data_IF_924457846350
#
_entry.id   IF_924457846350
#
_cell.length_a   1.000
_cell.length_b   1.000
_cell.length_c   1.000
_cell.angle_alpha   90.00
_cell.angle_beta   90.00
_cell.angle_gamma   90.00
#
_symmetry.space_group_name_H-M   'P 1'
#
loop_
_entity.id
_entity.type
_entity.pdbx_description
1 polymer ?
#
# COMPACT_ATOMS: atom_id res chain seq x y z
N UNK A 1 55.35 -29.12 4.98
CA UNK A 1 54.55 -29.26 3.77
C UNK A 1 55.31 -29.51 2.29
N UNK A 2 54.68 -29.73 1.58
CA UNK A 2 55.29 -30.30 0.03
C UNK A 2 55.09 -29.10 -0.63
N UNK A 3 55.67 -29.46 -1.47
CA UNK A 3 55.41 -28.12 -2.63
C UNK A 3 54.15 -28.04 -3.43
N UNK A 4 53.61 -29.31 -3.60
CA UNK A 4 51.97 -29.33 -3.93
C UNK A 4 51.17 -28.51 -3.08
N UNK A 5 51.39 -28.40 -1.93
CA UNK A 5 50.61 -27.98 -0.89
C UNK A 5 50.28 -26.19 -0.73
N UNK A 6 52.09 -26.03 -1.00
CA UNK A 6 51.78 -24.13 -1.33
C UNK A 6 51.19 -23.58 -2.31
N UNK A 7 51.78 -24.72 -3.58
CA UNK A 7 51.11 -24.42 -4.91
C UNK A 7 49.32 -24.32 -4.72
N UNK A 8 48.33 -25.10 -3.53
CA UNK A 8 46.97 -25.46 -3.86
C UNK A 8 46.90 -23.67 -2.72
N UNK A 9 47.24 -23.82 -1.98
CA UNK A 9 47.64 -22.72 -1.29
C UNK A 9 47.70 -21.18 -2.18
N UNK A 10 48.47 -21.16 -2.82
CA UNK A 10 48.45 -19.95 -4.03
C UNK A 10 47.28 -20.01 -4.74
N UNK A 11 47.28 -21.02 -5.28
CA UNK A 11 45.79 -21.18 -6.21
C UNK A 11 44.81 -20.56 -5.40
N UNK A 12 44.25 -21.09 -4.33
CA UNK A 12 43.20 -20.64 -3.53
C UNK A 12 43.26 -19.22 -3.30
N UNK A 13 44.28 -18.66 -3.01
CA UNK A 13 44.03 -16.81 -2.94
C UNK A 13 43.65 -16.72 -4.29
N UNK A 14 45.03 -16.75 -5.32
CA UNK A 14 44.39 -16.04 -6.48
C UNK A 14 43.23 -16.08 -6.88
N UNK A 15 42.60 -17.45 -6.92
CA UNK A 15 40.88 -17.52 -7.45
C UNK A 15 39.94 -16.94 -6.90
N UNK A 16 40.45 -16.78 -5.00
CA UNK A 16 39.64 -15.62 -4.46
C UNK A 16 39.89 -14.44 -4.40
N UNK A 17 40.83 -13.99 -5.08
CA UNK A 17 41.51 -12.25 -5.26
C UNK A 17 40.03 -12.22 -6.25
N UNK A 18 40.75 -13.04 -7.47
CA UNK A 18 40.05 -12.56 -9.05
C UNK A 18 38.17 -12.74 -8.61
N UNK A 19 37.97 -13.75 -8.19
CA UNK A 19 36.61 -13.88 -7.87
C UNK A 19 35.75 -12.89 -6.69
N UNK A 20 37.09 -11.92 -5.99
CA UNK A 20 36.31 -11.04 -5.40
C UNK A 20 35.06 -11.73 -4.40
N UNK A 21 35.71 -12.93 -3.81
CA UNK A 21 34.53 -13.65 -2.33
C UNK A 21 35.59 -14.56 -2.41
N UNK A 22 35.07 -15.15 -0.76
CA UNK A 22 36.19 -16.06 -0.42
C UNK A 22 35.13 -17.33 -0.41
N UNK A 23 35.38 -18.28 -0.44
CA UNK A 23 34.89 -19.33 -1.02
C UNK A 23 34.65 -20.58 0.48
N UNK A 24 33.98 -20.72 0.86
CA UNK A 24 33.41 -21.41 1.74
C UNK A 24 32.70 -22.35 2.01
N UNK A 25 30.63 -22.15 1.24
CA UNK A 25 30.18 -23.16 0.81
C UNK A 25 29.93 -23.68 -0.49
N UNK A 26 28.67 -24.60 -0.46
CA UNK A 26 28.80 -25.13 -1.24
C UNK A 26 28.07 -24.57 -2.76
N UNK A 27 26.93 -23.32 -2.22
CA UNK A 27 26.52 -21.96 -3.22
C UNK A 27 27.74 -21.27 -3.19
N UNK A 28 29.10 -21.04 -2.86
CA UNK A 28 30.07 -20.34 -3.17
C UNK A 28 30.71 -20.74 -4.32
N UNK A 29 31.26 -22.39 -4.34
CA UNK A 29 31.55 -23.37 -5.38
C UNK A 29 30.14 -23.35 -6.63
N UNK A 30 29.14 -23.21 -6.44
CA UNK A 30 28.22 -23.12 -7.63
C UNK A 30 28.51 -21.65 -8.62
N UNK A 31 28.42 -20.80 -7.61
CA UNK A 31 28.63 -19.39 -8.30
C UNK A 31 30.29 -19.38 -9.01
N UNK A 32 31.41 -20.00 -8.15
CA UNK A 32 32.99 -20.27 -8.26
C UNK A 32 32.02 -21.31 -10.09
N UNK A 33 31.75 -21.92 -10.26
CA UNK A 33 31.55 -22.93 -11.47
C UNK A 33 31.01 -21.96 -12.57
N UNK A 34 29.86 -21.49 -12.37
CA UNK A 34 29.27 -20.16 -13.04
C UNK A 34 30.45 -19.23 -13.95
N UNK A 35 31.29 -18.72 -12.65
CA UNK A 35 32.53 -17.22 -13.27
C UNK A 35 33.88 -18.58 -13.97
N UNK A 36 33.95 -19.74 -13.87
CA UNK A 36 34.87 -20.40 -14.54
C UNK A 36 34.20 -20.74 -15.76
N UNK A 37 33.29 -21.05 -15.83
CA UNK A 37 32.76 -21.54 -16.90
C UNK A 37 32.49 -20.81 -17.42
N UNK A 38 32.23 -19.25 -17.66
CA UNK A 38 31.96 -18.17 -18.55
C UNK A 38 33.71 -17.77 -18.98
N UNK A 39 34.56 -18.32 -18.18
CA UNK A 39 36.17 -17.49 -18.98
C UNK A 39 36.53 -18.95 -19.70
N UNK A 40 36.15 -20.17 -18.58
CA UNK A 40 37.05 -21.03 -19.47
C UNK A 40 36.35 -22.01 -20.83
N UNK A 41 35.20 -21.94 -21.08
CA UNK A 41 33.66 -22.60 -21.48
C UNK A 41 33.92 -24.16 -20.78
N UNK A 42 34.42 -24.35 -19.84
CA UNK A 42 34.77 -25.77 -18.70
C UNK A 42 33.70 -26.13 -17.82
N UNK A 43 32.61 -26.03 -17.89
CA UNK A 43 31.52 -26.75 -16.90
C UNK A 43 32.40 -27.70 -16.08
N UNK A 44 32.31 -27.49 -14.64
CA UNK A 44 32.76 -28.03 -13.75
C UNK A 44 31.77 -28.27 -12.38
N UNK A 45 31.41 -29.57 -12.30
CA UNK A 45 30.12 -29.26 -10.70
C UNK A 45 30.66 -28.98 -9.56
N UNK A 46 30.35 -28.14 -8.75
CA UNK A 46 30.41 -27.53 -7.34
C UNK A 46 31.07 -28.77 -6.53
N UNK A 47 31.02 -29.98 -6.82
CA UNK A 47 31.87 -31.06 -5.97
C UNK A 47 33.12 -31.27 -5.79
N UNK A 48 33.23 -30.55 -7.33
CA UNK A 48 34.90 -30.69 -7.99
C UNK A 48 35.95 -29.57 -7.21
N UNK A 49 35.53 -28.80 -7.19
CA UNK A 49 35.92 -27.65 -6.05
C UNK A 49 36.06 -27.38 -4.24
N UNK A 50 35.07 -27.69 -3.90
CA UNK A 50 35.20 -28.08 -2.68
C UNK A 50 36.13 -28.61 -1.70
N UNK A 51 36.89 -29.86 -2.58
CA UNK A 51 37.97 -30.57 -2.18
C UNK A 51 39.17 -29.52 -2.05
N UNK A 52 39.51 -28.71 -2.61
CA UNK A 52 40.51 -27.70 -2.72
C UNK A 52 39.96 -26.44 -1.83
N UNK A 53 38.96 -26.21 -1.09
CA UNK A 53 38.80 -25.17 -0.65
C UNK A 53 38.49 -25.85 0.79
N UNK A 54 37.89 -26.55 0.80
CA UNK A 54 38.24 -27.31 2.42
C UNK A 54 38.85 -28.44 3.17
N UNK A 55 39.77 -29.01 2.24
CA UNK A 55 40.92 -29.77 2.35
C UNK A 55 40.62 -31.00 2.86
N UNK A 56 39.81 -31.52 2.59
CA UNK A 56 39.20 -33.27 3.42
C UNK A 56 39.87 -34.10 1.98
N UNK A 57 40.03 -33.62 1.05
CA UNK A 57 40.38 -34.80 -0.35
C UNK A 57 41.49 -34.19 -1.32
N UNK A 58 42.03 -35.29 -2.20
CA UNK A 58 43.27 -34.86 -2.62
C UNK A 58 42.41 -34.52 -3.98
N UNK A 59 42.57 -32.95 -4.43
CA UNK A 59 41.98 -32.82 -5.87
C UNK A 59 42.76 -32.94 -6.63
N UNK A 60 41.67 -32.89 -7.88
CA UNK A 60 41.53 -33.84 -8.93
C UNK A 60 42.07 -32.97 -10.30
N UNK A 61 43.26 -33.15 -11.02
CA UNK A 61 43.94 -33.17 -11.62
C UNK A 61 43.69 -31.69 -12.99
N UNK A 62 42.29 -32.27 -12.84
CA UNK A 62 41.49 -31.64 -14.36
C UNK A 62 40.77 -29.88 -13.36
N UNK A 63 40.38 -30.30 -12.22
CA UNK A 63 39.69 -29.07 -11.25
C UNK A 63 40.82 -28.18 -11.35
N UNK A 64 42.59 -28.76 -10.66
CA UNK A 64 43.15 -27.15 -10.81
C UNK A 64 44.18 -26.83 -12.20
N UNK A 65 44.12 -27.35 -13.26
CA UNK A 65 44.07 -26.95 -14.71
C UNK A 65 43.17 -25.88 -15.00
N UNK A 66 41.93 -26.31 -14.14
CA UNK A 66 40.96 -25.21 -14.99
C UNK A 66 40.87 -23.82 -14.37
N UNK A 67 40.98 -24.30 -12.66
CA UNK A 67 40.92 -23.16 -12.22
C UNK A 67 42.67 -22.30 -12.60
N UNK A 68 43.31 -23.13 -12.89
CA UNK A 68 45.20 -22.42 -13.70
C UNK A 68 44.92 -21.39 -14.56
N UNK A 69 43.77 -22.07 -15.61
CA UNK A 69 43.02 -21.28 -16.49
C UNK A 69 41.98 -20.15 -16.92
N UNK A 70 41.39 -20.40 -15.73
CA UNK A 70 40.33 -19.40 -15.07
C UNK A 70 41.30 -18.03 -14.80
N UNK A 71 42.71 -18.12 -14.14
CA UNK A 71 43.45 -16.94 -13.63
C UNK A 71 44.45 -17.07 -14.81
N UNK A 72 44.36 -17.50 -15.86
CA UNK A 72 45.08 -16.70 -17.29
C UNK A 72 46.50 -18.15 -17.76
N UNK A 73 46.47 -18.92 -16.74
CA UNK A 73 47.62 -19.69 -16.94
C UNK A 73 47.28 -21.23 -17.90
N UNK A 74 47.70 -21.40 -19.31
CA UNK A 74 47.58 -22.54 -19.87
C UNK A 74 47.13 -23.86 -19.62
N UNK A 75 48.09 -24.28 -18.24
CA UNK A 75 47.78 -25.55 -16.96
C UNK A 75 48.22 -25.20 -16.11
N UNK A 76 47.61 -26.36 -15.29
CA UNK A 76 48.00 -26.79 -13.22
C UNK A 76 50.00 -26.61 -13.48
N UNK A 77 50.53 -27.37 -14.38
CA UNK A 77 51.76 -27.11 -14.64
C UNK A 77 52.74 -25.99 -14.81
N UNK A 78 51.97 -25.09 -15.79
CA UNK A 78 52.27 -24.01 -16.16
C UNK A 78 51.86 -22.94 -14.87
N UNK A 79 50.84 -23.25 -13.97
CA UNK A 79 51.33 -22.37 -12.92
C UNK A 79 51.87 -22.94 -11.85
N UNK A 80 52.21 -24.06 -11.89
CA UNK A 80 53.24 -24.42 -10.74
C UNK A 80 55.16 -23.94 -10.96
N UNK A 81 54.94 -24.22 -12.28
CA UNK A 81 56.27 -23.28 -12.81
C UNK A 81 56.73 -21.76 -12.77
N UNK A 82 55.09 -21.40 -12.48
CA UNK A 82 55.37 -19.80 -12.76
C UNK A 82 55.59 -19.08 -11.60
N UNK A 83 56.78 -18.85 -11.06
CA UNK A 83 57.41 -17.92 -9.55
C UNK A 83 56.85 -16.72 -9.83
N UNK A 84 57.04 -16.03 -10.58
CA UNK A 84 56.34 -14.33 -10.62
C UNK A 84 55.38 -13.98 -11.39
N UNK A 85 54.41 -14.50 -11.89
CA UNK A 85 53.32 -14.36 -12.91
C UNK A 85 52.54 -13.60 -12.02
N UNK A 86 52.24 -11.86 -11.85
CA UNK A 86 50.99 -11.07 -10.97
C UNK A 86 50.03 -12.09 -12.75
N UNK A 87 48.67 -11.70 -11.52
CA UNK A 87 47.28 -12.32 -12.54
C UNK A 87 47.69 -11.19 -13.72
N UNK A 88 46.90 -11.53 -14.77
CA UNK A 88 46.85 -10.09 -15.67
C UNK A 88 46.09 -9.54 -15.22
N UNK A 89 46.93 -7.79 -15.45
CA UNK A 89 45.95 -7.06 -15.20
C UNK A 89 44.47 -6.91 -15.74
N UNK A 90 43.69 -7.12 -14.90
CA UNK A 90 41.98 -7.38 -15.73
C UNK A 90 41.61 -6.43 -16.00
N UNK A 91 41.72 -5.86 -17.41
CA UNK A 91 40.83 -5.16 -18.07
C UNK A 91 39.53 -5.30 -18.43
N UNK A 92 39.11 -6.10 -17.71
CA UNK A 92 37.36 -6.62 -18.03
C UNK A 92 37.03 -6.90 -16.43
N UNK A 93 37.32 -5.27 -15.95
CA UNK A 93 35.89 -5.44 -14.43
C UNK A 93 34.71 -5.58 -15.03
N UNK A 94 34.45 -6.77 -14.96
CA UNK A 94 32.70 -7.38 -15.03
C UNK A 94 32.07 -5.91 -15.09
N UNK A 95 31.12 -5.48 -15.50
CA UNK A 95 30.32 -3.99 -15.25
C UNK A 95 29.53 -4.39 -14.38
N UNK A 96 29.48 -4.51 -13.06
CA UNK A 96 28.37 -5.01 -12.16
C UNK A 96 27.27 -3.41 -11.75
N UNK A 97 27.98 -2.49 -12.99
CA UNK A 97 26.93 -1.23 -13.04
C UNK A 97 26.06 -1.10 -13.74
N UNK A 98 25.70 -2.34 -14.75
CA UNK A 98 24.22 -1.89 -15.02
C UNK A 98 23.19 -2.74 -14.57
N UNK A 99 23.11 -3.19 -13.12
CA UNK A 99 22.30 -3.92 -12.40
C UNK A 99 21.65 -2.67 -11.40
N UNK A 100 22.69 -1.77 -11.18
CA UNK A 100 22.34 -0.59 -10.33
C UNK A 100 21.64 -0.16 -10.90
N UNK A 101 22.05 0.66 -11.56
CA UNK A 101 20.98 1.59 -12.51
C UNK A 101 19.45 1.55 -12.91
N UNK A 102 19.51 -0.04 -13.24
CA UNK A 102 17.86 -0.64 -13.60
C UNK A 102 17.41 -0.45 -11.63
N UNK A 103 18.20 -0.96 -10.83
CA UNK A 103 17.40 -0.69 -9.53
C UNK A 103 17.02 0.74 -8.83
N UNK A 104 17.76 1.64 -9.04
CA UNK A 104 18.08 3.16 -9.29
C UNK A 104 16.29 3.71 -9.35
N UNK A 105 16.20 3.32 -11.20
CA UNK A 105 15.21 3.81 -11.94
C UNK A 105 14.19 3.31 -11.47
N UNK A 106 13.63 1.74 -11.10
CA UNK A 106 12.82 1.07 -10.69
C UNK A 106 12.29 1.56 -8.99
N UNK A 107 13.01 2.10 -8.26
CA UNK A 107 12.71 2.75 -6.70
C UNK A 107 12.59 4.31 -7.09
N UNK A 108 12.41 5.05 -8.05
CA UNK A 108 12.19 6.21 -9.01
C UNK A 108 11.18 6.31 -9.36
N UNK A 109 11.10 4.89 -10.30
CA UNK A 109 9.45 4.66 -10.50
C UNK A 109 8.03 4.93 -9.44
N UNK A 110 8.60 3.85 -8.73
CA UNK A 110 7.76 3.73 -8.02
C UNK A 110 7.40 4.79 -6.66
N UNK A 111 8.38 5.66 -6.71
CA UNK A 111 8.20 6.58 -5.53
C UNK A 111 7.60 7.63 -6.40
N UNK A 112 7.61 7.51 -7.67
CA UNK A 112 6.68 9.07 -8.91
C UNK A 112 5.17 8.59 -8.38
N UNK A 113 5.34 6.67 -8.92
CA UNK A 113 3.68 6.30 -8.38
C UNK A 113 2.86 6.43 -7.28
N UNK A 114 3.93 6.54 -6.03
CA UNK A 114 3.21 6.62 -4.45
C UNK A 114 3.12 8.12 -4.65
N UNK A 115 3.72 9.06 -4.86
CA UNK A 115 3.55 10.09 -4.66
C UNK A 115 1.89 10.93 -5.59
N UNK A 116 2.34 10.27 -6.79
CA UNK A 116 0.54 10.54 -7.31
C UNK A 116 -0.49 9.83 -7.05
N UNK A 117 -0.61 8.85 -5.97
CA UNK A 117 -1.50 8.07 -5.10
C UNK A 117 -1.71 9.13 -4.34
N UNK A 118 -0.84 9.40 -3.03
CA UNK A 118 -0.59 10.39 -2.02
C UNK A 118 -1.50 11.88 -2.59
N UNK A 119 -1.59 12.33 -3.81
CA UNK A 119 -1.53 13.40 -4.40
C UNK A 119 -3.43 13.30 -4.50
N UNK A 120 -4.14 12.36 -5.28
CA UNK A 120 -5.14 11.69 -5.84
C UNK A 120 -5.65 11.51 -3.99
N UNK A 121 -5.54 11.02 -2.98
CA UNK A 121 -6.15 10.81 -1.51
C UNK A 121 -6.17 12.45 -1.04
N UNK A 122 -4.97 13.00 -1.23
CA UNK A 122 -5.40 14.58 -0.73
C UNK A 122 -6.42 15.15 -1.44
N UNK A 123 -6.58 15.29 -2.45
CA UNK A 123 -7.32 16.08 -3.58
C UNK A 123 -8.52 15.48 -3.22
N UNK A 124 -8.80 13.85 -2.89
CA UNK A 124 -10.51 13.70 -2.79
C UNK A 124 -10.89 14.01 -1.30
N UNK A 125 -10.25 14.15 -0.28
CA UNK A 125 -10.13 14.86 0.83
C UNK A 125 -10.62 15.98 0.92
N UNK A 126 -9.74 17.01 0.30
CA UNK A 126 -10.53 18.47 0.13
C UNK A 126 -11.52 18.56 -0.34
N UNK A 127 -11.84 17.88 -1.61
CA UNK A 127 -13.17 17.81 -2.39
C UNK A 127 -14.37 17.42 -1.44
N UNK A 128 -14.39 16.63 -0.37
CA UNK A 128 -15.22 16.18 0.37
C UNK A 128 -15.05 16.77 1.65
N UNK A 129 -14.50 17.72 2.26
CA UNK A 129 -14.14 18.86 3.50
C UNK A 129 -15.23 20.05 2.88
N UNK A 130 -15.03 20.58 1.17
CA UNK A 130 -15.28 21.76 1.21
C UNK A 130 -17.08 21.54 0.92
N UNK A 131 -17.21 20.22 0.08
CA UNK A 131 -18.61 19.64 -0.02
C UNK A 131 -19.58 19.74 1.08
N UNK A 132 -18.79 19.20 1.80
CA UNK A 132 -19.22 19.33 3.69
C UNK A 132 -19.61 20.59 4.26
N UNK A 133 -18.71 21.87 3.92
CA UNK A 133 -18.61 23.01 4.50
C UNK A 133 -19.45 23.85 3.76
N UNK A 134 -20.13 23.38 2.92
CA UNK A 134 -21.27 23.72 1.71
C UNK A 134 -22.45 23.28 2.12
N UNK A 135 -22.90 21.85 2.46
CA UNK A 135 -23.77 21.50 2.80
C UNK A 135 -24.39 21.64 4.18
N UNK A 136 -23.24 21.82 5.23
CA UNK A 136 -23.81 21.93 6.57
C UNK A 136 -24.89 22.94 6.77
N UNK A 137 -25.11 24.38 6.01
CA UNK A 137 -25.71 25.26 5.93
C UNK A 137 -26.95 25.27 5.43
N UNK A 138 -26.80 24.27 4.68
CA UNK A 138 -28.01 24.01 3.31
C UNK A 138 -28.89 23.07 4.39
N UNK A 139 -28.49 22.41 5.39
CA UNK A 139 -28.98 21.22 6.35
C UNK A 139 -29.81 22.22 6.99
N UNK A 140 -29.08 23.00 7.91
CA UNK A 140 -28.99 23.88 8.80
C UNK A 140 -30.49 24.87 8.55
N UNK A 141 -30.76 25.20 7.62
CA UNK A 141 -31.23 25.88 7.38
C UNK A 141 -32.84 25.33 6.71
N UNK A 142 -32.77 24.00 5.71
CA UNK A 142 -33.80 23.02 6.07
C UNK A 142 -34.70 22.34 7.43
N UNK A 143 -33.49 22.25 7.88
CA UNK A 143 -33.77 21.88 9.55
C UNK A 143 -34.77 23.24 10.35
N UNK A 144 -34.43 24.49 10.16
CA UNK A 144 -35.34 25.54 10.75
C UNK A 144 -36.08 25.27 10.30
N UNK A 145 -36.72 25.07 9.12
CA UNK A 145 -37.58 25.62 8.38
C UNK A 145 -38.74 24.70 9.07
N UNK A 146 -38.34 22.81 8.69
CA UNK A 146 -39.14 21.77 9.62
C UNK A 146 -39.24 22.06 10.96
N UNK A 147 -38.48 22.52 11.89
CA UNK A 147 -38.76 22.89 13.42
C UNK A 147 -39.27 23.83 13.51
N UNK A 148 -39.58 25.15 12.81
CA UNK A 148 -40.34 26.02 12.87
C UNK A 148 -42.41 26.01 12.34
N UNK A 149 -42.03 25.20 11.27
CA UNK A 149 -43.37 24.86 10.59
C UNK A 149 -44.03 23.70 11.88
N UNK A 150 -43.10 22.51 12.10
CA UNK A 150 -43.42 21.65 13.15
C UNK A 150 -43.50 22.46 14.62
N UNK A 151 -43.43 23.45 15.07
CA UNK A 151 -43.79 24.16 16.25
C UNK A 151 -44.76 24.91 16.05
N UNK A 152 -45.36 25.74 15.04
CA UNK A 152 -46.43 26.07 14.35
C UNK A 152 -47.56 25.34 14.41
N UNK A 153 -47.41 24.30 13.74
CA UNK A 153 -48.35 22.61 13.75
C UNK A 153 -48.81 22.78 15.74
N UNK A 154 -47.53 22.32 16.20
CA UNK A 154 -47.97 22.35 17.39
C UNK A 154 -48.78 23.10 18.66
N UNK A 155 -47.97 24.27 17.98
CA UNK A 155 -49.26 25.79 18.62
C UNK A 155 -50.44 25.37 18.55
N UNK A 156 -50.94 25.42 16.95
CA UNK A 156 -52.53 25.10 16.41
C UNK A 156 -52.62 24.20 16.99
N UNK A 157 -52.72 23.38 16.97
CA UNK A 157 -53.01 22.06 18.10
C UNK A 157 -53.02 22.42 19.39
N UNK A 158 -52.12 22.98 20.26
CA UNK A 158 -52.27 23.69 21.76
C UNK A 158 -53.73 24.74 21.90
N UNK A 159 -53.90 25.54 20.83
CA UNK A 159 -55.42 25.90 21.15
C UNK A 159 -56.54 25.15 21.12
N UNK A 160 -56.88 24.03 20.03
CA UNK A 160 -57.64 23.07 20.24
C UNK A 160 -57.93 22.13 21.55
N UNK A 161 -57.22 22.58 22.64
CA UNK A 161 -57.31 20.89 23.16
C UNK A 161 -57.86 21.45 24.14
N UNK A 162 -58.96 22.32 24.45
CA UNK A 162 -60.29 22.39 25.37
C UNK A 162 -61.22 21.79 24.64
N UNK A 163 -60.97 21.02 23.54
CA UNK A 163 -62.43 20.72 22.05
C UNK A 163 -62.41 19.29 22.89
N UNK A 164 -63.73 18.79 22.71
CA UNK A 164 -64.18 17.36 22.99
C UNK A 164 -63.58 16.42 22.18
N UNK A 165 -63.30 16.61 20.87
CA UNK A 165 -62.82 16.03 20.03
C UNK A 165 -61.19 15.60 19.57
N UNK A 166 -60.15 16.60 20.69
CA UNK A 166 -58.87 16.97 20.68
C UNK A 166 -57.88 15.82 20.23
N UNK A 167 -58.22 14.85 21.10
CA UNK A 167 -57.68 13.48 20.40
C UNK A 167 -57.45 12.74 19.23
N UNK A 168 -58.62 13.14 18.73
CA UNK A 168 -59.15 12.31 17.31
C UNK A 168 -57.85 13.28 16.08
N UNK A 169 -58.16 14.72 16.52
CA UNK A 169 -57.36 15.46 15.72
C UNK A 169 -56.19 15.53 15.96
N UNK A 170 -55.46 15.17 16.69
CA UNK A 170 -54.06 14.90 16.89
C UNK A 170 -53.61 13.84 16.53
N UNK A 171 -53.99 12.64 16.74
CA UNK A 171 -54.04 11.15 15.83
C UNK A 171 -54.16 11.35 14.04
N UNK A 172 -55.09 12.12 13.98
CA UNK A 172 -55.30 12.57 12.43
C UNK A 172 -53.72 13.53 11.95
N UNK A 173 -53.63 14.72 12.97
CA UNK A 173 -52.48 15.48 12.16
C UNK A 173 -51.04 14.40 12.23
N UNK A 174 -51.06 14.06 13.61
CA UNK A 174 -49.74 13.12 13.61
C UNK A 174 -49.39 12.13 12.48
N UNK A 175 -50.24 11.62 12.21
CA UNK A 175 -50.67 10.26 11.05
C UNK A 175 -50.13 11.18 9.55
N UNK A 176 -50.72 12.25 9.07
CA UNK A 176 -50.93 13.00 7.86
C UNK A 176 -49.44 13.74 7.61
N UNK A 177 -48.56 13.93 9.22
CA UNK A 177 -47.74 15.19 8.82
C UNK A 177 -46.73 14.41 8.86
N UNK A 178 -46.44 12.87 9.02
CA UNK A 178 -45.38 12.16 9.19
C UNK A 178 -44.93 11.53 8.19
N UNK A 179 -46.19 11.19 7.08
CA UNK A 179 -46.28 11.12 5.44
C UNK A 179 -45.03 12.28 4.78
N UNK A 180 -45.63 13.25 5.19
CA UNK A 180 -44.80 14.50 5.16
C UNK A 180 -43.89 14.86 5.12
N UNK A 181 -43.22 14.05 6.78
CA UNK A 181 -41.77 14.62 7.23
C UNK A 181 -40.91 13.66 6.07
N UNK A 182 -41.56 12.57 6.17
CA UNK A 182 -40.29 11.19 5.21
C UNK A 182 -40.50 11.77 3.91
N UNK A 183 -41.67 12.05 3.50
CA UNK A 183 -41.06 12.28 1.51
C UNK A 183 -40.54 13.92 1.27
N UNK A 184 -41.17 15.27 2.22
CA UNK A 184 -40.73 16.02 1.62
C UNK A 184 -40.10 16.81 2.07
N UNK A 185 -38.96 16.35 3.20
CA UNK A 185 -37.51 16.68 3.75
C UNK A 185 -36.57 16.20 2.74
N UNK A 186 -36.72 15.12 2.61
CA UNK A 186 -35.57 14.37 1.54
C UNK A 186 -35.54 15.01 -0.08
N UNK A 187 -37.03 15.29 -0.66
CA UNK A 187 -36.65 15.99 -1.48
C UNK A 187 -36.31 17.33 -1.30
N UNK A 188 -36.52 18.49 -0.59
CA UNK A 188 -35.97 19.84 -0.33
C UNK A 188 -34.62 19.72 -0.23
N UNK A 189 -34.12 18.95 0.70
CA UNK A 189 -32.50 18.29 0.52
C UNK A 189 -31.67 18.24 -0.74
N UNK A 190 -32.16 17.18 -1.56
CA UNK A 190 -32.19 17.01 -2.56
C UNK A 190 -32.19 18.41 -3.88
N UNK A 191 -33.33 18.98 -3.38
CA UNK A 191 -33.48 20.27 -4.49
C UNK A 191 -32.75 21.29 -4.19
N UNK A 192 -32.17 21.69 -2.72
CA UNK A 192 -31.31 22.68 -2.06
C UNK A 192 -29.96 22.34 -2.44
N UNK A 193 -29.22 21.30 -2.49
CA UNK A 193 -28.06 20.57 -2.57
C UNK A 193 -28.18 20.59 -3.83
N UNK A 194 -28.58 20.16 -4.90
CA UNK A 194 -28.64 20.49 -6.62
C UNK A 194 -28.28 22.23 -6.54
N UNK A 195 -29.41 22.80 -5.90
CA UNK A 195 -29.11 24.75 -6.36
C UNK A 195 -27.78 25.59 -5.84
N UNK A 196 -27.01 24.30 -5.24
CA UNK A 196 -25.82 24.99 -4.37
C UNK A 196 -24.35 24.12 -5.68
N UNK A 197 -24.97 23.35 -6.30
CA UNK A 197 -24.29 22.61 -6.85
C UNK A 197 -23.58 21.62 -5.90
N UNK A 198 -24.00 20.78 -5.05
CA UNK A 198 -23.57 19.87 -4.30
C UNK A 198 -24.04 18.67 -4.67
N UNK A 199 -23.31 17.61 -5.27
CA UNK A 199 -23.77 15.94 -5.00
C UNK A 199 -24.17 15.04 -3.80
N UNK A 200 -24.77 15.53 -3.40
CA UNK A 200 -25.61 14.13 -2.37
C UNK A 200 -25.67 12.95 -3.09
N UNK A 201 -25.19 11.79 -2.58
CA UNK A 201 -25.69 10.66 -2.38
C UNK A 201 -26.79 10.35 -1.81
N UNK A 202 -27.70 9.05 -1.75
CA UNK A 202 -28.80 8.62 -1.14
C UNK A 202 -28.66 8.31 0.09
N UNK A 203 -27.42 7.84 1.26
CA UNK A 203 -27.37 7.42 1.98
C UNK A 203 -27.12 8.82 2.94
N UNK A 204 -26.54 10.07 2.42
CA UNK A 204 -26.58 11.54 2.92
C UNK A 204 -27.87 11.64 3.15
N UNK A 205 -28.09 11.89 1.99
CA UNK A 205 -29.82 12.36 2.24
C UNK A 205 -30.95 11.53 3.10
N UNK A 206 -30.93 10.31 3.25
CA UNK A 206 -31.75 9.60 4.17
C UNK A 206 -30.87 9.87 5.50
N UNK A 207 -29.75 10.26 5.76
CA UNK A 207 -29.70 10.55 6.80
C UNK A 207 -29.31 12.07 7.69
N UNK A 208 -29.67 12.80 6.86
CA UNK A 208 -30.09 14.13 6.85
C UNK A 208 -32.10 14.36 7.82
N UNK A 209 -32.39 13.69 6.29
CA UNK A 209 -33.69 13.53 6.72
C UNK A 209 -33.87 12.80 7.71
N UNK A 210 -33.54 11.73 7.99
CA UNK A 210 -34.18 11.07 9.19
C UNK A 210 -33.51 11.73 10.60
N UNK A 211 -32.57 12.35 10.78
CA UNK A 211 -32.04 13.58 12.00
C UNK A 211 -33.04 14.28 11.84
N UNK A 212 -33.14 15.43 10.97
CA UNK A 212 -34.23 16.02 11.22
C UNK A 212 -35.91 15.90 11.28
N UNK A 213 -36.15 14.89 11.03
CA UNK A 213 -37.61 14.05 11.10
C UNK A 213 -38.26 13.47 12.51
N UNK A 214 -36.44 13.09 13.09
CA UNK A 214 -36.94 12.44 14.23
C UNK A 214 -36.56 13.88 15.17
N UNK A 215 -35.89 14.98 14.69
CA UNK A 215 -36.42 16.48 15.82
C UNK A 215 -37.41 16.71 16.24
N UNK A 216 -38.32 17.00 14.42
CA UNK A 216 -39.58 17.17 14.66
C UNK A 216 -40.69 16.26 15.14
N UNK A 217 -40.14 14.76 15.08
CA UNK A 217 -41.25 13.83 16.11
C UNK A 217 -41.22 14.09 17.10
N UNK A 218 -39.62 14.89 18.02
CA UNK A 218 -39.93 14.91 19.25
C UNK A 218 -40.58 16.30 19.70
N UNK A 219 -41.01 16.89 19.31
CA UNK A 219 -41.70 18.28 18.97
C UNK A 219 -43.29 17.35 19.58
N UNK A 220 -43.70 16.28 18.65
CA UNK A 220 -44.82 15.89 18.53
C UNK A 220 -44.97 14.92 19.65
N UNK A 221 -43.68 14.30 20.27
CA UNK A 221 -44.04 13.33 21.78
C UNK A 221 -44.36 14.52 22.96
N UNK A 222 -43.73 15.74 22.91
CA UNK A 222 -43.14 16.19 24.19
C UNK A 222 -45.27 16.79 23.76
N UNK A 223 -45.98 17.63 23.06
CA UNK A 223 -47.38 17.65 22.57
C UNK A 223 -47.81 16.52 23.82
N UNK A 224 -47.49 15.17 23.07
CA UNK A 224 -48.61 14.14 23.26
C UNK A 224 -48.42 14.21 24.90
N UNK A 225 -47.07 14.01 25.34
CA UNK A 225 -47.04 14.69 27.11
C UNK A 225 -48.01 15.23 27.85
N UNK A 226 -47.71 16.65 27.44
CA UNK A 226 -48.57 17.69 27.72
C UNK A 226 -49.96 17.50 27.51
N UNK A 227 -50.92 16.88 27.00
CA UNK A 227 -51.76 16.19 26.69
C UNK A 227 -51.77 15.65 27.72
N UNK A 228 -51.67 14.26 27.74
CA UNK A 228 -51.55 12.95 29.27
C UNK A 228 -51.81 13.88 30.18
N UNK A 229 -51.04 14.69 30.50
CA UNK A 229 -50.92 15.55 32.03
C UNK A 229 -52.00 16.24 32.13
N UNK A 230 -53.04 16.30 31.77
CA UNK A 230 -53.70 17.45 31.45
C UNK A 230 -55.38 16.57 32.06
N UNK A 231 -55.37 15.31 32.35
CA UNK A 231 -55.68 13.95 32.44
C UNK A 231 -56.71 14.19 34.25
#
# INVERSE_FOLDING_TARGET
MTTQEQYIARLKEYVEAKFGRTISTIEDCEALGEAVGEVTNIRLDSRAYMPIFTGNTAPRPVTLSTLARYLGYGSWSDFCTSSDVKPAEDKDIIPTTRRWGVIILTIIAIMVVVAAIILLIIGSKSKEANNEEMLQPVVESIEQRWMARTQEECNTIRAYIAEENYRETIDCFVTGYEELLESDIAKELEAAAKSKGISLDQQKITTYSDSISSRCRSMYEVLYLEIDAQR
#
